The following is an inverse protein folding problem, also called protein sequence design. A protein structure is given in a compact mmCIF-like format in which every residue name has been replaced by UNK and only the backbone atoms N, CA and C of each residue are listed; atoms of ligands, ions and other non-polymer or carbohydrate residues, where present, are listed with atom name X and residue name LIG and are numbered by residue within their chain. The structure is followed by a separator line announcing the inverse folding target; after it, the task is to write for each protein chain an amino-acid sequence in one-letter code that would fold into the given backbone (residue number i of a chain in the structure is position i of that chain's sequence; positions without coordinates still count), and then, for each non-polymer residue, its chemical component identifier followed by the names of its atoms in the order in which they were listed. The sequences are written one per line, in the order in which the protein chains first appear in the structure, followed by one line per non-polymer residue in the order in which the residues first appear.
data_IF_319699584802
#
_entry.id   IF_319699584802
#
_cell.length_a   1.000
_cell.length_b   1.000
_cell.length_c   1.000
_cell.angle_alpha   90.00
_cell.angle_beta   90.00
_cell.angle_gamma   90.00
#
_symmetry.space_group_name_H-M   'P 1'
#
loop_
_entity.id
_entity.type
_entity.pdbx_description
1 polymer ?
#
# COMPACT_ATOMS: atom_id res chain seq x y z
N UNK A 1 -8.32 -11.03 1.10
CA UNK A 1 -7.22 -11.78 1.77
C UNK A 1 -6.01 -10.70 1.81
N UNK A 2 -5.64 -10.88 0.85
CA UNK A 2 -4.14 -9.61 0.60
C UNK A 2 -4.36 -8.31 0.85
N UNK A 3 -5.62 -8.03 0.21
CA UNK A 3 -5.57 -6.38 0.46
C UNK A 3 -6.51 -6.27 1.95
N UNK A 4 -6.94 -6.56 2.68
CA UNK A 4 -7.50 -6.76 4.31
C UNK A 4 -5.93 -6.89 4.93
N UNK A 5 -5.28 -7.79 4.67
CA UNK A 5 -3.60 -7.71 5.58
C UNK A 5 -2.97 -6.63 5.04
N UNK A 6 -3.38 -6.25 3.89
CA UNK A 6 -2.30 -4.80 3.33
C UNK A 6 -3.11 -3.89 4.33
N UNK A 7 -4.28 -3.37 3.60
CA UNK A 7 -5.02 -2.13 5.31
C UNK A 7 -4.67 -2.60 6.83
N UNK A 8 -4.89 -3.82 7.27
CA UNK A 8 -4.65 -3.94 8.31
C UNK A 8 -3.04 -3.40 8.95
N UNK A 9 -1.92 -3.36 8.02
CA UNK A 9 -0.64 -3.21 8.40
C UNK A 9 -0.47 -1.95 8.33
N UNK A 10 -1.20 -1.45 7.26
CA UNK A 10 -1.22 0.39 7.34
C UNK A 10 -1.53 0.94 8.17
N UNK A 11 -2.85 0.80 8.56
CA UNK A 11 -3.70 1.19 9.52
C UNK A 11 -2.77 1.21 10.65
N UNK A 12 -1.94 0.62 11.25
CA UNK A 12 -0.98 0.77 12.04
C UNK A 12 0.04 1.44 11.86
N UNK A 13 0.33 1.96 10.90
CA UNK A 13 1.73 2.77 10.61
C UNK A 13 1.13 3.89 10.86
N UNK A 14 -0.35 4.77 10.43
CA UNK A 14 -0.68 6.23 10.19
C UNK A 14 -1.50 6.52 11.38
N UNK A 15 -1.52 8.16 11.17
CA UNK A 15 -2.63 8.91 12.50
C UNK A 15 -3.75 8.58 11.72
N UNK A 16 -4.04 8.79 10.68
CA UNK A 16 -5.74 8.85 10.12
C UNK A 16 -6.13 7.14 9.41
N UNK A 17 -6.54 6.16 10.26
CA UNK A 17 -6.34 4.69 10.24
C UNK A 17 -7.69 4.56 9.33
N UNK A 18 -8.57 5.31 9.27
CA UNK A 18 -10.19 5.22 9.10
C UNK A 18 -9.98 5.63 7.27
N UNK A 19 -9.03 6.32 6.84
CA UNK A 19 -8.24 6.83 5.40
C UNK A 19 -7.71 5.92 4.58
N UNK A 20 -7.29 5.01 5.31
CA UNK A 20 -6.70 3.75 4.70
C UNK A 20 -7.95 3.04 3.62
N UNK A 21 -7.45 2.95 2.26
CA UNK A 21 -8.02 2.39 1.10
C UNK A 21 -7.32 1.46 0.89
N UNK A 22 -7.56 -0.04 0.79
CA UNK A 22 -6.93 -1.16 -0.18
C UNK A 22 -7.58 -1.25 -1.33
N UNK A 23 -7.40 -0.89 -2.99
CA UNK A 23 -7.64 -1.41 -3.83
C UNK A 23 -7.14 -2.31 -4.37
N UNK A 24 -7.86 -3.82 -5.05
CA UNK A 24 -7.00 -4.49 -6.13
C UNK A 24 -7.34 -4.43 -7.22
N UNK A 25 -6.64 -4.49 -8.68
CA UNK A 25 -6.46 -4.43 -9.46
C UNK A 25 -5.54 -5.27 -10.41
N UNK A 26 -6.70 -6.44 -11.16
CA UNK A 26 -6.07 -7.42 -11.77
C UNK A 26 -4.99 -7.40 -13.10
N UNK A 27 -4.50 -7.38 -13.58
CA UNK A 27 -3.45 -7.13 -14.76
C UNK A 27 -2.76 -8.56 -15.66
N UNK A 28 -2.89 -8.04 -16.35
CA UNK A 28 -2.72 -9.11 -17.63
C UNK A 28 -1.63 -10.48 -16.99
N UNK A 29 -0.35 -10.07 -16.41
CA UNK A 29 0.36 -10.83 -15.30
C UNK A 29 0.40 -10.31 -13.89
N UNK A 30 -0.75 -10.52 -13.51
CA UNK A 30 -0.65 -10.99 -11.40
C UNK A 30 -1.73 -9.57 -11.53
N UNK A 31 -1.27 -9.13 -10.40
CA UNK A 31 -2.45 -7.92 -9.93
C UNK A 31 -1.17 -6.47 -9.28
N UNK A 32 -2.10 -5.60 -9.05
CA UNK A 32 -2.02 -4.20 -8.22
C UNK A 32 -2.43 -4.32 -6.98
N UNK A 33 -2.19 -3.89 -5.93
CA UNK A 33 -2.61 -3.32 -4.66
C UNK A 33 -1.70 -2.10 -4.55
N UNK A 34 -3.76 -1.14 -4.72
CA UNK A 34 -3.35 0.21 -4.46
C UNK A 34 -3.86 0.42 -3.17
N UNK A 35 -2.89 1.53 -2.53
CA UNK A 35 -3.02 1.70 -1.43
C UNK A 35 -2.95 2.97 -1.21
N UNK A 36 -3.85 3.82 -0.85
CA UNK A 36 -4.37 5.04 -0.71
C UNK A 36 -4.82 5.63 1.03
N UNK A 37 -4.15 6.63 1.43
CA UNK A 37 -4.16 7.16 2.69
C UNK A 37 -4.01 8.83 2.51
N UNK A 38 -4.85 9.07 4.02
CA UNK A 38 -4.68 10.93 3.99
C UNK A 38 -3.48 11.35 3.80
N UNK A 39 -2.89 12.59 2.95
CA UNK A 39 -1.91 13.05 2.46
C UNK A 39 -0.94 13.23 3.66
N UNK A 40 -1.31 14.27 5.07
CA UNK A 40 -0.43 13.93 5.95
C UNK A 40 0.33 12.43 6.48
N UNK A 41 -0.43 11.33 6.10
CA UNK A 41 0.29 9.95 6.49
C UNK A 41 0.95 9.25 5.54
N UNK A 42 1.06 9.92 4.23
CA UNK A 42 1.94 9.51 2.97
C UNK A 42 3.11 9.37 3.57
N UNK A 43 3.77 10.46 4.18
CA UNK A 43 5.43 10.13 4.05
C UNK A 43 5.69 9.28 4.98
N UNK A 44 4.82 8.76 6.12
CA UNK A 44 4.93 7.70 7.47
C UNK A 44 4.75 6.55 6.74
N UNK A 45 3.96 6.03 5.75
CA UNK A 45 3.90 4.78 4.83
C UNK A 45 4.88 4.63 3.68
N UNK A 46 5.37 5.53 3.03
CA UNK A 46 7.30 5.84 2.52
C UNK A 46 7.98 4.99 3.38
N UNK A 47 7.97 5.84 4.61
CA UNK A 47 8.75 6.08 5.68
C UNK A 47 10.28 6.38 4.75
N UNK A 48 11.58 6.24 5.74
CA UNK A 48 12.76 7.49 5.59
C UNK A 48 13.31 6.41 4.44
N UNK A 49 13.27 7.12 3.42
CA UNK A 49 14.26 6.22 2.23
C UNK A 49 13.59 5.30 1.42
N UNK A 50 12.15 5.02 1.58
CA UNK A 50 11.54 4.06 0.97
C UNK A 50 11.04 3.21 2.17
N UNK A 51 11.71 2.69 2.53
CA UNK A 51 12.51 2.06 4.03
C UNK A 51 10.74 0.55 4.22
N UNK A 52 9.95 1.60 4.65
CA UNK A 52 8.50 1.32 5.37
C UNK A 52 7.63 0.66 4.00
N UNK A 53 7.84 1.15 2.68
CA UNK A 53 7.05 0.87 1.87
C UNK A 53 7.80 -0.11 1.23
N UNK A 54 9.16 -0.45 1.11
CA UNK A 54 9.94 -1.56 0.54
C UNK A 54 9.76 -2.61 1.72
N UNK A 55 9.44 -2.54 2.72
CA UNK A 55 9.09 -3.36 3.58
C UNK A 55 7.79 -4.03 3.52
N UNK A 56 6.86 -3.59 3.26
CA UNK A 56 5.43 -3.68 2.62
C UNK A 56 5.48 -4.90 1.86
N UNK A 57 6.38 -3.91 0.69
CA UNK A 57 6.47 -4.87 -0.87
C UNK A 57 6.88 -6.32 -0.34
N UNK A 58 7.91 -6.11 0.17
CA UNK A 58 8.25 -7.38 0.66
C UNK A 58 7.98 -8.73 1.62
N UNK A 59 6.84 -7.86 2.26
CA UNK A 59 5.84 -9.34 2.95
C UNK A 59 4.61 -9.52 2.10
N UNK A 60 4.27 -8.43 1.52
CA UNK A 60 2.86 -8.67 0.61
C UNK A 60 3.49 -9.67 -0.35
N UNK A 61 4.61 -9.26 -1.10
CA UNK A 61 5.27 -10.29 -2.43
C UNK A 61 5.56 -11.92 -2.03
N UNK A 62 5.90 -11.79 -0.37
CA UNK A 62 6.40 -13.40 -0.15
C UNK A 62 4.96 -13.93 0.19
N UNK A 63 4.11 -13.36 0.69
CA UNK A 63 2.33 -14.07 0.84
C UNK A 63 1.47 -14.33 -0.52
N UNK A 64 1.90 -13.08 -1.22
CA UNK A 64 0.99 -13.29 -2.87
C UNK A 64 1.71 -13.72 -3.63
N UNK A 65 3.05 -14.15 -3.56
CA UNK A 65 3.65 -14.94 -4.86
C UNK A 65 3.94 -14.25 -6.13
N UNK A 66 4.27 -14.61 -7.08
CA UNK A 66 4.93 -14.24 -8.27
C UNK A 66 3.88 -13.20 -8.87
N UNK A 67 3.97 -11.66 -9.17
CA UNK A 67 3.36 -11.07 -9.56
C UNK A 67 1.90 -9.73 -9.06
N UNK A 68 2.37 -9.90 -7.61
CA UNK A 68 1.61 -8.83 -6.66
C UNK A 68 2.57 -8.01 -6.56
N UNK A 69 1.87 -6.70 -7.18
CA UNK A 69 2.70 -5.73 -6.75
C UNK A 69 2.16 -4.75 -5.74
N UNK A 70 2.84 -3.79 -5.01
CA UNK A 70 1.87 -3.02 -4.26
C UNK A 70 2.49 -1.29 -4.56
N UNK A 71 1.38 -0.10 -4.92
CA UNK A 71 1.49 1.34 -5.27
C UNK A 71 0.78 1.72 -4.48
N UNK A 72 1.93 2.67 -3.70
CA UNK A 72 1.27 3.77 -2.92
C UNK A 72 0.57 4.62 -3.80
N UNK A 73 -0.51 4.83 -3.46
CA UNK A 73 -1.40 6.39 -4.64
C UNK A 73 -1.40 7.49 -4.32
N UNK A 74 -0.33 8.59 -4.73
CA UNK A 74 -0.74 10.20 -3.91
C UNK A 74 -2.11 10.40 -4.40
N UNK A 75 -2.84 10.89 -3.59
CA UNK A 75 -4.48 11.58 -3.43
C UNK A 75 -4.10 13.59 -4.15
N UNK A 76 -2.74 13.66 -4.45
CA UNK A 76 -2.50 14.91 -4.19
C UNK A 76 -2.18 15.45 -6.00
N UNK A 77 -2.39 14.79 -6.82
CA UNK A 77 -1.42 14.56 -8.00
C UNK A 77 -2.87 14.73 -9.37
N UNK A 78 -3.63 15.82 -9.26
CA UNK A 78 -4.57 15.98 -10.32
C UNK A 78 -4.18 17.44 -10.68
N UNK A 79 -3.13 17.36 -11.20
CA UNK A 79 -3.03 18.84 -11.53
C UNK A 79 -3.57 18.88 -13.30
#
# INVERSE_FOLDING_TARGET
MLEEALEHLVKGIVDNPDDVQVASRDLRRGRVLEVRVHPDDLGKVIGRNGRTARALRTVVGAIGGRGVRVDLVDVDHVR
#
